data_IF_571719713728
#
_entry.id   IF_571719713728
#
_cell.length_a   1.000
_cell.length_b   1.000
_cell.length_c   1.000
_cell.angle_alpha   90.00
_cell.angle_beta   90.00
_cell.angle_gamma   90.00
#
_symmetry.space_group_name_H-M   'P 1'
#
loop_
_entity.id
_entity.type
_entity.pdbx_description
1 polymer ?
#
# COMPACT_ATOMS: atom_id res chain seq x y z
N UNK A 1 -6.06 -16.69 15.88
CA UNK A 1 -5.70 -15.45 14.95
C UNK A 1 -4.39 -15.52 14.57
N UNK A 2 -3.88 -15.72 13.02
CA UNK A 2 -2.59 -15.64 12.22
C UNK A 2 -1.68 -14.23 12.50
N UNK A 3 -0.68 -14.82 13.40
CA UNK A 3 0.37 -13.51 14.07
C UNK A 3 0.67 -13.15 12.85
N UNK A 4 0.89 -12.08 12.09
CA UNK A 4 1.42 -11.21 11.16
C UNK A 4 2.33 -11.26 11.66
N UNK A 5 3.74 -10.67 11.43
CA UNK A 5 5.11 -9.86 12.26
C UNK A 5 5.18 -9.21 10.89
N UNK A 6 5.63 -7.94 10.59
CA UNK A 6 5.74 -7.19 9.58
C UNK A 6 7.15 -6.58 10.03
N UNK A 7 7.87 -7.34 8.70
CA UNK A 7 8.99 -6.86 8.77
C UNK A 7 9.59 -5.63 7.34
N UNK A 8 8.60 -5.04 6.95
CA UNK A 8 8.97 -4.36 6.11
C UNK A 8 7.31 -4.11 5.29
N UNK A 9 7.09 -2.61 4.47
CA UNK A 9 6.01 -2.13 3.96
C UNK A 9 6.56 -1.88 2.33
N UNK A 10 5.91 -1.84 1.37
CA UNK A 10 5.93 -1.39 0.32
C UNK A 10 4.72 -1.36 -0.37
N UNK A 11 4.83 0.00 -1.50
CA UNK A 11 3.64 0.18 -2.65
C UNK A 11 3.69 -0.46 -3.88
N UNK A 12 3.50 -1.81 -4.14
CA UNK A 12 3.49 -1.89 -5.47
C UNK A 12 2.65 -0.94 -6.54
N UNK A 13 3.28 -0.24 -7.52
CA UNK A 13 2.70 0.46 -8.44
C UNK A 13 2.04 -0.47 -9.42
N UNK A 14 0.80 0.00 -10.21
CA UNK A 14 0.17 -1.02 -11.89
C UNK A 14 1.18 -0.41 -12.69
N UNK A 15 0.97 -1.53 -13.49
CA UNK A 15 1.97 -1.51 -14.81
C UNK A 15 1.50 -0.21 -15.52
N UNK A 16 0.26 0.80 -15.11
CA UNK A 16 0.86 1.82 -15.92
C UNK A 16 1.60 2.84 -15.16
N UNK A 17 1.30 3.21 -13.99
CA UNK A 17 2.10 3.70 -12.69
C UNK A 17 3.84 3.34 -12.36
N UNK A 18 4.17 2.35 -13.14
CA UNK A 18 5.63 1.91 -12.58
C UNK A 18 6.65 2.87 -13.39
N UNK A 19 6.62 3.79 -13.96
CA UNK A 19 7.46 4.75 -14.58
C UNK A 19 6.82 6.22 -13.71
N UNK A 20 6.33 6.37 -12.52
CA UNK A 20 6.41 7.40 -11.67
C UNK A 20 7.02 7.49 -10.56
N UNK A 21 7.90 7.90 -10.03
CA UNK A 21 9.08 8.21 -9.36
C UNK A 21 8.43 9.60 -8.54
N UNK A 22 8.23 10.09 -7.58
CA UNK A 22 7.74 8.28 -6.04
C UNK A 22 6.50 7.88 -6.55
N UNK A 23 6.68 6.80 -6.11
CA UNK A 23 5.44 5.62 -6.39
C UNK A 23 4.02 6.49 -5.26
N UNK A 24 3.11 6.76 -5.43
CA UNK A 24 2.29 7.57 -4.72
C UNK A 24 1.18 6.59 -4.49
N UNK A 25 1.10 5.75 -5.48
CA UNK A 25 -0.09 5.17 -5.38
C UNK A 25 -0.17 3.64 -5.98
N UNK A 26 -0.90 2.49 -5.38
CA UNK A 26 -0.30 1.17 -5.17
C UNK A 26 -0.75 0.24 -4.88
N UNK A 27 -0.96 -0.96 -4.97
CA UNK A 27 -1.03 -2.14 -3.75
C UNK A 27 -0.43 -2.16 -3.20
N UNK A 28 -0.89 -2.11 -1.30
CA UNK A 28 -0.04 -1.82 -0.16
C UNK A 28 0.44 -3.82 -0.12
N UNK A 29 1.48 -3.84 0.31
CA UNK A 29 2.16 -5.19 0.40
C UNK A 29 3.02 -5.21 1.58
N UNK A 30 2.88 -6.50 2.65
CA UNK A 30 3.87 -6.66 3.43
C UNK A 30 4.79 -7.63 3.25
N UNK A 31 5.56 -7.38 4.27
CA UNK A 31 7.27 -8.49 3.95
C UNK A 31 6.20 -9.31 5.28
N UNK A 32 6.17 -10.78 5.39
CA UNK A 32 6.21 -11.76 6.49
C UNK A 32 6.59 -13.20 6.33
N UNK A 33 7.71 -13.73 6.89
CA UNK A 33 8.34 -14.52 6.80
C UNK A 33 9.24 -14.69 5.58
N UNK A 34 9.76 -13.22 5.37
CA UNK A 34 11.02 -13.40 4.11
C UNK A 34 9.60 -13.50 2.49
N UNK A 35 8.21 -13.09 2.89
CA UNK A 35 7.76 -13.14 1.82
C UNK A 35 6.60 -12.08 1.70
N UNK A 36 6.23 -11.25 0.57
CA UNK A 36 5.52 -10.18 -0.18
C UNK A 36 4.44 -10.75 0.15
N UNK A 37 3.19 -10.09 0.62
CA UNK A 37 1.53 -10.25 0.61
C UNK A 37 0.85 -9.30 0.92
N UNK A 38 0.00 -9.39 -0.41
CA UNK A 38 -0.62 -8.31 -0.36
C UNK A 38 -1.84 -7.54 0.80
N UNK A 39 -2.02 -6.78 1.13
CA UNK A 39 -3.02 -6.69 2.24
C UNK A 39 -4.57 -6.46 1.34
N UNK A 40 -5.57 -6.59 2.00
CA UNK A 40 -6.73 -6.90 1.40
C UNK A 40 -7.46 -5.62 1.67
N UNK A 41 -8.85 -5.10 1.06
CA UNK A 41 -9.07 -3.94 0.86
C UNK A 41 -10.38 -3.73 1.24
N UNK A 42 -10.69 -5.61 2.20
CA UNK A 42 -12.34 -5.58 3.22
C UNK A 42 -11.57 -4.06 4.76
N UNK A 43 -12.60 -3.37 5.10
CA UNK A 43 -12.35 -2.84 6.12
C UNK A 43 -11.21 -2.25 5.94
N UNK A 44 -10.70 -1.84 5.09
CA UNK A 44 -9.56 -0.70 5.03
C UNK A 44 -10.28 0.68 4.68
N UNK A 45 -9.55 1.55 5.37
CA UNK A 45 -10.02 3.10 5.85
C UNK A 45 -8.91 4.20 4.93
N UNK A 46 -9.36 5.29 5.07
CA UNK A 46 -8.39 6.37 4.52
C UNK A 46 -7.38 6.91 5.76
N UNK A 47 -7.73 6.10 7.42
CA UNK A 47 -7.00 6.36 8.13
C UNK A 47 -5.60 5.31 8.13
N UNK A 48 -5.94 3.97 7.70
CA UNK A 48 -5.18 3.12 7.25
C UNK A 48 -4.05 3.96 6.37
N UNK A 49 -4.80 4.55 5.34
CA UNK A 49 -3.85 4.72 4.04
C UNK A 49 -3.00 5.95 4.59
N UNK A 50 -3.67 7.07 5.66
CA UNK A 50 -2.56 7.99 6.22
C UNK A 50 -1.09 7.32 6.54
N UNK A 51 -1.62 6.66 7.39
CA UNK A 51 -0.35 5.84 8.08
C UNK A 51 0.56 5.37 7.11
N UNK A 52 0.30 4.38 5.80
CA UNK A 52 1.13 4.32 5.12
C UNK A 52 1.93 5.33 4.12
N UNK A 53 1.30 6.37 3.84
CA UNK A 53 1.49 7.40 3.13
C UNK A 53 2.64 8.40 4.12
N UNK A 54 2.22 8.43 4.96
CA UNK A 54 3.01 9.23 6.70
C UNK A 54 4.81 8.18 6.56
N UNK A 55 4.77 7.12 6.70
CA UNK A 55 6.07 6.43 6.19
C UNK A 55 6.80 6.25 5.51
N UNK A 56 5.97 6.61 4.12
CA UNK A 56 6.91 7.16 2.86
C UNK A 56 7.21 8.63 2.86
N UNK A 57 6.94 9.52 4.29
CA UNK A 57 7.30 10.79 3.82
C UNK A 57 5.88 11.87 3.06
N UNK A 58 5.04 10.85 2.98
CA UNK A 58 4.39 11.79 1.77
C UNK A 58 2.98 12.76 3.46
N UNK A 59 2.66 13.97 2.80
CA UNK A 59 1.88 14.74 3.75
C UNK A 59 0.21 13.93 4.26
N UNK A 60 0.10 12.84 3.23
CA UNK A 60 -1.24 12.14 3.84
C UNK A 60 -1.85 11.60 2.25
N UNK A 61 -3.14 11.12 2.91
CA UNK A 61 -3.92 10.45 2.03
C UNK A 61 -4.69 11.12 0.77
N UNK A 62 -4.75 10.80 -0.57
CA UNK A 62 -6.10 11.79 -1.13
C UNK A 62 -6.31 10.52 -1.59
N UNK A 63 -7.59 10.84 -2.37
CA UNK A 63 -8.95 10.46 -3.44
C UNK A 63 -8.04 10.11 -4.72
N UNK A 64 -8.45 9.01 -4.91
CA UNK A 64 -7.76 8.02 -5.99
C UNK A 64 -8.70 7.74 -6.60
N UNK A 65 -8.49 7.31 -8.17
CA UNK A 65 -9.19 6.43 -9.11
C UNK A 65 -9.18 5.00 -8.90
N UNK A 66 -10.35 4.58 -8.05
CA UNK A 66 -10.12 3.22 -8.09
C UNK A 66 -10.93 2.03 -9.06
N UNK A 67 -10.71 2.46 -10.40
CA UNK A 67 -11.08 2.03 -11.60
C UNK A 67 -9.77 0.80 -11.30
N UNK A 68 -8.71 1.16 -11.84
CA UNK A 68 -7.77 0.31 -12.28
C UNK A 68 -6.93 -0.97 -11.53
N UNK A 69 -7.58 -0.57 -10.07
CA UNK A 69 -7.40 -1.81 -8.61
C UNK A 69 -9.16 -2.78 -8.43
N UNK A 70 -9.78 -2.46 -9.41
CA UNK A 70 -10.76 -3.52 -9.25
C UNK A 70 -10.29 -4.78 -10.53
#
# INVERSE_FOLDING_TARGET
GLTVQVEDVRIRATYSHRKRIPITEGFLEVKDGGKWRQICNEGWTEMNSRVICGMYGFPGEKRFNTRPYK
#
